data_IF_200170293229
#
_entry.id   IF_200170293229
#
_cell.length_a   1.000
_cell.length_b   1.000
_cell.length_c   1.000
_cell.angle_alpha   90.00
_cell.angle_beta   90.00
_cell.angle_gamma   90.00
#
_symmetry.space_group_name_H-M   'P 1'
#
loop_
_entity.id
_entity.type
_entity.pdbx_description
1 polymer ?
#
# COMPACT_ATOMS: atom_id res chain seq x y z
N UNK A 1 2.22 5.54 23.57
CA UNK A 1 1.58 5.86 24.68
C UNK A 1 1.65 7.47 25.23
N UNK A 2 3.24 8.11 24.26
CA UNK A 2 2.61 9.53 24.58
C UNK A 2 2.16 10.12 23.49
N UNK A 3 1.65 9.32 22.30
CA UNK A 3 0.58 10.47 21.48
C UNK A 3 -0.77 10.45 22.18
N UNK A 4 -1.11 9.57 23.10
CA UNK A 4 -2.28 8.92 24.02
C UNK A 4 -2.48 10.09 24.52
N UNK A 5 -1.27 9.96 25.66
CA UNK A 5 -0.95 10.77 27.05
C UNK A 5 -1.42 12.36 26.42
N UNK A 6 -0.47 12.78 25.89
CA UNK A 6 -0.48 14.14 25.18
C UNK A 6 -1.54 14.91 24.29
N UNK A 7 -2.45 14.19 23.74
CA UNK A 7 -3.59 14.14 22.54
C UNK A 7 -2.65 15.05 20.91
N UNK A 8 -1.03 15.01 21.09
CA UNK A 8 -0.24 15.28 20.41
C UNK A 8 0.52 14.43 19.36
N UNK A 9 0.15 14.34 17.73
CA UNK A 9 1.01 13.66 17.01
C UNK A 9 2.34 13.62 16.72
N UNK A 10 3.02 12.72 17.04
CA UNK A 10 4.42 13.19 17.24
C UNK A 10 4.86 13.32 15.74
N UNK A 11 5.98 14.80 16.30
CA UNK A 11 6.60 15.44 14.69
C UNK A 11 7.01 14.17 13.97
N UNK A 12 6.54 13.65 12.89
CA UNK A 12 7.42 12.56 11.92
C UNK A 12 8.04 13.37 10.26
N UNK A 13 9.20 13.21 10.73
CA UNK A 13 9.86 13.84 9.04
C UNK A 13 9.30 13.01 7.98
N UNK A 14 8.93 13.57 6.82
CA UNK A 14 8.63 13.06 5.37
C UNK A 14 10.47 12.74 4.94
N UNK A 15 10.60 11.43 4.57
CA UNK A 15 11.99 11.14 4.09
C UNK A 15 12.02 11.28 2.69
N UNK A 16 12.80 11.75 2.32
CA UNK A 16 13.08 11.44 0.19
C UNK A 16 12.01 10.37 -0.28
N UNK A 17 12.16 9.02 0.39
CA UNK A 17 11.76 7.86 -0.14
C UNK A 17 10.18 8.24 -0.13
N UNK A 18 9.81 8.20 0.73
CA UNK A 18 8.62 8.52 1.46
C UNK A 18 7.16 9.19 0.46
N UNK A 19 7.98 10.50 0.16
CA UNK A 19 8.33 11.90 -0.57
C UNK A 19 7.71 11.39 -1.93
N UNK A 20 8.69 10.90 -2.74
CA UNK A 20 8.88 9.84 -3.62
C UNK A 20 7.68 8.82 -4.21
N UNK A 21 7.47 8.29 -2.96
CA UNK A 21 6.22 7.38 -2.78
C UNK A 21 4.80 8.19 -3.61
N UNK A 22 4.62 9.09 -2.77
CA UNK A 22 3.46 9.96 -2.76
C UNK A 22 3.11 10.66 -3.85
N UNK A 23 4.16 11.01 -4.37
CA UNK A 23 4.35 11.94 -6.39
C UNK A 23 3.89 10.71 -6.98
N UNK A 24 4.08 9.24 -7.02
CA UNK A 24 4.21 8.20 -7.65
C UNK A 24 3.02 7.50 -7.70
N UNK A 25 2.64 7.23 -6.61
CA UNK A 25 1.41 6.08 -6.38
C UNK A 25 0.04 6.43 -7.02
N UNK A 26 -0.23 7.75 -7.54
CA UNK A 26 -1.38 7.98 -8.43
C UNK A 26 -1.08 7.67 -9.81
N UNK A 27 0.15 7.51 -10.36
CA UNK A 27 0.90 7.05 -11.29
C UNK A 27 0.44 5.59 -11.32
N UNK A 28 0.95 4.88 -10.53
CA UNK A 28 0.88 3.57 -10.33
C UNK A 28 -0.12 3.15 -10.51
N UNK A 29 -1.37 3.55 -9.92
CA UNK A 29 -2.76 3.07 -10.16
C UNK A 29 -3.57 3.20 -11.41
N UNK A 30 -2.75 4.61 -12.27
CA UNK A 30 -3.50 4.70 -13.15
C UNK A 30 -3.20 3.80 -14.25
N UNK A 31 -2.44 3.32 -14.23
CA UNK A 31 -1.45 2.56 -14.69
C UNK A 31 -1.80 1.24 -14.87
N UNK A 32 -2.12 1.20 -13.45
CA UNK A 32 -2.55 -0.36 -13.06
C UNK A 32 -4.29 -0.68 -13.49
N UNK A 33 -5.11 0.42 -13.65
CA UNK A 33 -6.08 0.32 -14.19
C UNK A 33 -6.42 -0.01 -15.51
N UNK A 34 -5.51 1.32 -16.02
CA UNK A 34 -5.56 0.90 -17.41
C UNK A 34 -5.25 -0.33 -18.13
N UNK A 35 -4.17 -1.20 -17.26
CA UNK A 35 -3.66 -3.00 -17.89
C UNK A 35 -4.76 -4.06 -17.25
N UNK A 36 -5.35 -3.48 -16.37
CA UNK A 36 -6.32 -4.27 -15.87
C UNK A 36 -7.71 -4.53 -16.12
N UNK A 37 -7.99 -3.21 -16.76
CA UNK A 37 -9.18 -2.69 -17.21
C UNK A 37 -10.50 -2.88 -15.81
N UNK A 38 -9.55 -2.33 -15.10
CA UNK A 38 -10.68 -2.43 -13.36
C UNK A 38 -10.63 -0.97 -12.87
N UNK A 39 -11.85 -0.72 -12.20
CA UNK A 39 -11.60 0.68 -11.34
C UNK A 39 -10.73 0.25 -10.27
N UNK A 40 -10.04 1.16 -9.43
CA UNK A 40 -9.99 1.60 -8.20
C UNK A 40 -10.45 2.71 -7.29
N UNK A 41 -10.88 2.62 -6.41
CA UNK A 41 -11.41 3.54 -5.51
C UNK A 41 -10.55 4.04 -3.92
N UNK A 42 -10.49 5.26 -4.13
CA UNK A 42 -10.00 5.84 -2.85
C UNK A 42 -10.49 5.89 -1.88
N UNK A 43 -9.50 5.37 -1.03
CA UNK A 43 -9.74 4.97 0.55
C UNK A 43 -9.20 5.81 1.59
N UNK A 44 -8.95 5.91 2.96
CA UNK A 44 -8.20 6.33 3.72
C UNK A 44 -7.58 5.57 5.22
N UNK A 45 -7.92 5.81 6.18
CA UNK A 45 -7.63 4.92 7.23
C UNK A 45 -9.28 4.17 7.42
N UNK A 46 -8.93 3.14 7.74
CA UNK A 46 -10.16 2.05 7.90
C UNK A 46 -9.36 1.32 9.39
N UNK A 47 -10.86 1.61 10.23
CA UNK A 47 -10.40 0.89 12.00
C UNK A 47 -10.65 -0.46 11.62
N UNK A 48 -9.90 -1.75 12.82
CA UNK A 48 -10.36 -2.98 12.55
C UNK A 48 -11.69 -2.87 13.28
N UNK A 49 -12.53 -3.56 12.40
CA UNK A 49 -14.05 -4.21 13.39
C UNK A 49 -13.95 -4.65 14.76
N UNK A 50 -12.89 -5.25 15.05
CA UNK A 50 -13.12 -6.19 16.23
C UNK A 50 -11.62 -5.40 17.30
N UNK A 51 -11.13 -4.94 16.70
CA UNK A 51 -9.30 -4.53 17.63
C UNK A 51 -9.84 -3.02 17.78
N UNK A 52 -10.19 -2.91 19.05
CA UNK A 52 -9.73 -1.32 19.36
C UNK A 52 -8.40 -0.61 19.22
N UNK A 53 -8.45 0.04 19.30
CA UNK A 53 -7.38 1.56 18.30
C UNK A 53 -6.44 0.60 17.64
N UNK A 54 -6.98 0.49 17.00
CA UNK A 54 -6.27 -0.50 15.75
C UNK A 54 -7.03 -0.22 14.12
N UNK A 55 -6.20 -0.41 12.85
CA UNK A 55 -6.98 0.04 11.88
C UNK A 55 -5.49 0.21 10.77
N UNK A 56 -5.92 0.28 9.11
CA UNK A 56 -5.04 0.12 8.60
C UNK A 56 -5.56 1.31 7.07
N UNK A 57 -3.97 1.97 6.78
CA UNK A 57 -4.30 3.05 5.42
C UNK A 57 -4.38 1.83 4.52
N UNK A 58 -5.38 2.21 3.28
CA UNK A 58 -5.84 1.50 2.19
C UNK A 58 -4.95 2.52 1.37
N UNK A 59 -4.48 1.97 0.16
CA UNK A 59 -4.27 2.14 -1.09
C UNK A 59 -5.64 2.70 -1.98
N UNK A 60 -5.87 1.71 -2.26
CA UNK A 60 -7.21 1.42 -3.35
C UNK A 60 -8.03 -0.08 -2.93
N UNK A 61 -9.46 0.10 -3.05
CA UNK A 61 -10.18 -0.92 -3.23
C UNK A 61 -10.37 -1.24 -4.70
N UNK A 62 -10.65 -2.63 -4.44
CA UNK A 62 -11.02 -2.83 -6.05
C UNK A 62 -12.35 -4.16 -5.73
N UNK A 63 -13.14 -3.44 -6.85
CA UNK A 63 -14.62 -4.35 -6.74
C UNK A 63 -14.90 -4.09 -5.22
N UNK A 64 -15.90 -5.39 -5.13
CA UNK A 64 -16.41 -5.91 -3.78
C UNK A 64 -15.48 -7.05 -2.67
N UNK A 65 -14.44 -7.48 -3.29
CA UNK A 65 -13.39 -8.29 -2.67
C UNK A 65 -12.24 -7.93 -2.69
N UNK A 66 -11.21 -7.03 -3.51
CA UNK A 66 -9.91 -6.32 -3.50
C UNK A 66 -9.54 -5.80 -3.37
N UNK A 67 -8.65 -5.30 -2.75
CA UNK A 67 -7.57 -4.28 -2.37
C UNK A 67 -6.28 -3.89 -3.45
N UNK A 68 -5.84 -3.11 -3.75
CA UNK A 68 -4.07 -2.72 -4.12
C UNK A 68 -3.38 -1.94 -3.00
N UNK A 69 -2.47 -2.47 -3.26
CA UNK A 69 -1.16 -1.79 -2.15
C UNK A 69 -0.22 -1.88 -3.29
N UNK A 70 0.19 -0.30 -2.82
CA UNK A 70 1.63 0.28 -4.24
C UNK A 70 3.03 0.59 -3.53
N UNK A 71 3.41 -0.09 -3.92
CA UNK A 71 5.31 0.44 -3.56
C UNK A 71 5.90 0.80 -4.72
N UNK A 72 5.83 2.60 -4.42
CA UNK A 72 6.93 3.04 -5.66
C UNK A 72 8.47 3.27 -4.80
N UNK A 73 9.27 2.36 -4.82
CA UNK A 73 10.68 2.04 -4.78
C UNK A 73 11.58 3.68 -5.56
N UNK A 74 12.61 4.00 -4.85
CA UNK A 74 13.32 4.38 -5.82
C UNK A 74 14.34 4.13 -6.44
N UNK A 75 14.95 4.16 -7.79
CA UNK A 75 15.50 3.62 -8.97
C UNK A 75 16.62 2.35 -8.36
N UNK A 76 17.68 3.74 -8.21
CA UNK A 76 18.90 3.23 -7.53
C UNK A 76 19.35 1.63 -6.55
N UNK A 77 18.33 1.61 -5.86
CA UNK A 77 18.26 -0.09 -5.68
C UNK A 77 17.98 -1.26 -5.88
N UNK A 78 16.96 -1.45 -6.95
CA UNK A 78 15.39 -2.45 -7.12
C UNK A 78 15.80 -3.27 -8.08
N UNK A 79 16.96 -2.70 -9.27
CA UNK A 79 17.41 -3.99 -10.38
C UNK A 79 17.41 -5.28 -9.85
N UNK A 80 18.05 -5.47 -8.86
CA UNK A 80 18.21 -6.70 -7.95
C UNK A 80 17.00 -7.42 -7.54
N UNK A 81 16.49 -6.43 -7.08
CA UNK A 81 15.01 -6.61 -5.94
C UNK A 81 13.82 -7.02 -7.13
N UNK A 82 13.90 -6.91 -7.98
CA UNK A 82 13.07 -6.71 -9.24
C UNK A 82 13.24 -8.50 -9.97
N UNK A 83 14.31 -9.55 -9.49
CA UNK A 83 14.39 -10.46 -10.09
C UNK A 83 14.18 -11.68 -8.73
N UNK A 84 13.74 -11.01 -7.85
CA UNK A 84 13.17 -11.95 -6.77
C UNK A 84 11.99 -11.20 -6.59
N UNK A 85 11.02 -12.33 -7.37
CA UNK A 85 9.68 -12.19 -7.10
C UNK A 85 9.12 -12.76 -5.20
N UNK A 86 9.55 -12.21 -4.69
CA UNK A 86 9.74 -12.33 -3.36
C UNK A 86 9.09 -10.78 -2.57
N UNK A 87 7.98 -11.05 -2.04
CA UNK A 87 7.11 -9.89 -1.09
C UNK A 87 7.92 -9.97 0.11
N UNK A 88 8.63 -8.53 0.62
CA UNK A 88 9.09 -8.52 2.46
C UNK A 88 8.23 -9.07 3.11
N UNK A 89 8.65 -9.94 3.84
CA UNK A 89 7.73 -10.30 5.25
C UNK A 89 6.65 -8.83 5.71
N UNK A 90 7.04 -7.99 6.11
CA UNK A 90 6.53 -6.83 6.66
C UNK A 90 5.25 -6.39 6.14
N UNK A 91 5.39 -6.46 4.54
CA UNK A 91 4.67 -6.33 3.02
C UNK A 91 3.17 -7.44 3.32
N UNK A 92 3.86 -8.17 3.14
CA UNK A 92 2.88 -9.47 3.86
C UNK A 92 2.13 -9.29 4.59
N UNK A 93 2.65 -9.23 6.10
CA UNK A 93 1.75 -8.77 7.06
C UNK A 93 0.87 -7.10 7.01
N UNK A 94 1.42 -6.72 6.62
CA UNK A 94 0.88 -5.37 6.08
C UNK A 94 -0.72 -5.09 5.12
N UNK A 95 -0.34 -6.16 4.33
CA UNK A 95 -2.05 -6.28 3.29
C UNK A 95 -2.85 -7.54 3.71
N UNK A 96 -1.85 -8.51 4.77
CA UNK A 96 -3.23 -9.48 5.66
C UNK A 96 -3.88 -8.63 6.80
N UNK A 97 -3.27 -7.88 7.21
CA UNK A 97 -3.68 -6.68 8.14
C UNK A 97 -4.97 -5.59 7.75
N UNK A 98 -4.53 -5.34 6.33
CA UNK A 98 -5.72 -4.32 5.53
C UNK A 98 -6.60 -5.35 5.23
N UNK A 99 -6.33 -6.74 5.02
CA UNK A 99 -7.63 -7.57 4.92
C UNK A 99 -8.36 -7.63 5.64
N UNK A 100 -8.00 -8.11 6.94
CA UNK A 100 -8.54 -8.48 8.33
C UNK A 100 -9.31 -6.98 8.55
N UNK A 101 -8.84 -5.79 8.38
CA UNK A 101 -9.26 -4.64 8.46
C UNK A 101 -10.57 -3.80 8.16
N UNK A 102 -10.84 -4.36 6.29
CA UNK A 102 -12.02 -4.42 5.21
C UNK A 102 -12.77 -5.93 5.19
N UNK A 103 -12.59 -6.89 5.78
CA UNK A 103 -12.84 -8.12 5.39
C UNK A 103 -13.00 -8.74 3.71
N UNK A 104 -12.24 -7.56 3.11
CA UNK A 104 -11.65 -8.12 1.51
C UNK A 104 -11.28 -9.45 1.66
N UNK A 105 -10.92 -10.06 0.66
CA UNK A 105 -10.32 -11.46 0.30
C UNK A 105 -8.80 -12.09 -0.34
N UNK A 106 -8.53 -10.39 -0.93
CA UNK A 106 -7.40 -10.35 -1.60
C UNK A 106 -6.63 -8.93 -1.70
N UNK A 107 -5.24 -8.91 -1.85
CA UNK A 107 -4.83 -7.37 -2.33
C UNK A 107 -3.79 -7.92 -2.93
N UNK A 108 -3.52 -7.21 -4.24
CA UNK A 108 -2.71 -7.24 -5.20
C UNK A 108 -1.41 -6.18 -4.19
N UNK A 109 -0.50 -6.65 -4.92
CA UNK A 109 0.69 -5.69 -4.33
C UNK A 109 1.83 -5.15 -5.51
N UNK A 110 1.68 -4.28 -5.83
CA UNK A 110 2.09 -3.50 -7.17
C UNK A 110 3.93 -2.82 -6.49
N UNK A 111 4.83 -2.94 -7.63
CA UNK A 111 6.01 -2.47 -6.99
C UNK A 111 5.84 -1.69 -8.67
N UNK A 112 6.25 -0.38 -8.08
CA UNK A 112 5.92 0.79 -9.53
C UNK A 112 7.39 1.31 -9.29
N UNK A 113 8.61 1.35 -10.77
CA UNK A 113 8.91 2.07 -11.06
C UNK A 113 8.77 2.13 -12.45
N UNK A 114 8.88 3.76 -12.72
CA UNK A 114 8.79 4.63 -14.24
C UNK A 114 8.91 4.09 -15.07
N UNK A 115 7.93 3.53 -16.18
CA UNK A 115 8.84 2.55 -17.11
C UNK A 115 8.39 0.87 -17.33
N UNK A 116 8.12 0.64 -15.47
CA UNK A 116 8.12 -0.89 -15.52
C UNK A 116 7.35 -0.92 -14.23
N UNK A 117 6.41 -1.57 -14.61
CA UNK A 117 5.13 -2.69 -13.64
C UNK A 117 4.94 -3.90 -13.48
N UNK A 118 5.68 -4.51 -11.86
CA UNK A 118 5.02 -5.49 -12.12
C UNK A 118 4.13 -6.11 -10.86
N UNK A 119 3.29 -6.59 -10.87
CA UNK A 119 2.19 -7.30 -10.54
C UNK A 119 2.11 -8.46 -9.65
N UNK A 120 1.90 -8.64 -7.91
CA UNK A 120 1.77 -10.31 -7.72
C UNK A 120 0.48 -9.91 -6.67
N UNK A 121 -0.26 -11.74 -6.87
CA UNK A 121 -1.08 -10.96 -5.90
C UNK A 121 -0.90 -11.95 -4.91
N UNK A 122 -1.48 -11.97 -3.51
CA UNK A 122 -1.39 -11.90 -1.96
C UNK A 122 -2.85 -12.48 -1.37
#
# INVERSE_FOLDING_TARGET
MTEHLTGKISPSNTTPAMQWGIEHEENALKEYEFIYDTEVIKCGFIRHPTIQMSGASLDRFIGEDGLVEVKCPQSTAHLRFFMDNEIKPEYHAQMQFQMACTGRKWCHFIRYIPNFVANLLV
#
